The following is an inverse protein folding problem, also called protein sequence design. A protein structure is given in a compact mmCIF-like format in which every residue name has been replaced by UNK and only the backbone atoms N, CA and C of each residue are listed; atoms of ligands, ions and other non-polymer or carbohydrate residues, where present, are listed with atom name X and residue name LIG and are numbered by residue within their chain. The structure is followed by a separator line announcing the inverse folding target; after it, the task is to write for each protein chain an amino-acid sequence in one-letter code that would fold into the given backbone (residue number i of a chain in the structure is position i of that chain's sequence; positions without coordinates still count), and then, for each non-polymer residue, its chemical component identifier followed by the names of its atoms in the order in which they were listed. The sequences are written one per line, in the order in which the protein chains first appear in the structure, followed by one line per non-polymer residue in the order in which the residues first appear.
data_IF_815178279360
#
_entry.id   IF_815178279360
#
_cell.length_a   1.000
_cell.length_b   1.000
_cell.length_c   1.000
_cell.angle_alpha   90.00
_cell.angle_beta   90.00
_cell.angle_gamma   90.00
#
_symmetry.space_group_name_H-M   'P 1'
#
loop_
_entity.id
_entity.type
_entity.pdbx_description
1 polymer ?
#
# COMPACT_ATOMS: atom_id res chain seq x y z
N UNK A 1 -8.37 -2.38 -15.71
CA UNK A 1 -9.29 -2.87 -15.07
C UNK A 1 -9.63 -2.81 -13.36
N UNK A 2 -8.36 -3.40 -13.10
CA UNK A 2 -8.71 -3.10 -11.37
C UNK A 2 -8.50 -1.61 -11.02
N UNK A 3 -7.86 -1.03 -11.54
CA UNK A 3 -7.35 0.36 -10.89
C UNK A 3 -8.34 1.31 -9.93
N UNK A 4 -9.65 1.37 -11.32
CA UNK A 4 -10.62 1.91 -9.98
C UNK A 4 -11.11 0.87 -8.58
N UNK A 5 -11.30 0.03 -8.60
CA UNK A 5 -11.56 -0.84 -7.62
C UNK A 5 -10.41 -0.79 -6.60
N UNK A 6 -9.46 0.03 -6.68
CA UNK A 6 -7.71 -0.23 -5.69
C UNK A 6 -7.71 1.35 -5.98
N UNK A 7 -8.73 2.29 -6.25
CA UNK A 7 -7.86 3.52 -6.33
C UNK A 7 -6.71 4.41 -6.61
N UNK A 8 -6.19 3.11 -7.69
CA UNK A 8 -5.13 3.59 -8.12
C UNK A 8 -4.68 5.01 -8.73
N UNK A 9 -3.50 5.51 -8.44
CA UNK A 9 -3.29 6.70 -8.55
C UNK A 9 -2.02 6.40 -8.88
N UNK A 10 -1.24 7.19 -10.48
CA UNK A 10 -0.09 6.92 -10.60
C UNK A 10 0.14 8.62 -11.15
N UNK A 11 1.88 8.63 -11.27
CA UNK A 11 2.32 10.01 -11.79
C UNK A 11 3.87 9.03 -12.33
N UNK A 12 4.62 10.18 -13.28
CA UNK A 12 6.04 9.87 -13.49
C UNK A 12 6.79 11.61 -13.29
N UNK A 13 7.60 10.73 -12.55
CA UNK A 13 8.69 12.27 -12.15
C UNK A 13 10.15 11.27 -11.97
N UNK A 14 11.12 12.20 -12.23
CA UNK A 14 12.50 12.04 -12.30
C UNK A 14 12.54 11.04 -12.81
N UNK A 15 11.82 10.70 -14.44
CA UNK A 15 11.91 9.25 -15.14
C UNK A 15 11.55 8.07 -14.34
N UNK A 16 10.97 7.88 -13.42
CA UNK A 16 10.06 6.90 -13.05
C UNK A 16 8.74 6.91 -12.45
N UNK A 17 8.07 5.85 -12.99
CA UNK A 17 6.51 5.81 -13.28
C UNK A 17 6.34 5.48 -11.51
N UNK A 18 5.22 5.90 -10.95
CA UNK A 18 4.97 5.46 -9.67
C UNK A 18 3.70 5.19 -9.65
N UNK A 19 2.95 4.41 -8.64
CA UNK A 19 1.61 3.78 -9.07
C UNK A 19 1.43 3.44 -7.29
N UNK A 20 0.45 3.96 -6.71
CA UNK A 20 -0.07 3.64 -5.35
C UNK A 20 -1.42 3.04 -5.59
N UNK A 21 -1.96 2.03 -4.48
CA UNK A 21 -3.09 1.77 -4.38
C UNK A 21 -3.51 1.87 -3.46
N UNK A 22 -5.33 2.42 -2.83
CA UNK A 22 -5.37 2.42 -1.86
C UNK A 22 -7.11 1.25 -1.75
N UNK A 23 -6.13 0.16 -0.64
CA UNK A 23 -7.24 -1.21 -1.05
C UNK A 23 -7.56 -1.23 1.47
N UNK A 24 -8.68 -1.50 1.70
CA UNK A 24 -9.19 -1.59 3.04
C UNK A 24 -7.93 -0.28 3.68
N UNK A 25 -8.11 0.62 3.46
CA UNK A 25 -7.90 1.66 4.47
C UNK A 25 -6.42 1.64 4.50
N UNK A 26 -5.49 0.85 4.02
CA UNK A 26 -4.09 0.97 3.16
C UNK A 26 -3.50 1.60 1.93
N UNK A 27 -2.46 2.14 2.18
CA UNK A 27 -2.04 2.44 0.82
C UNK A 27 -0.88 1.40 0.62
N UNK A 28 -1.17 0.83 -0.59
CA UNK A 28 0.28 0.17 -1.46
C UNK A 28 1.04 0.51 -2.45
N UNK A 29 2.51 0.73 -2.67
CA UNK A 29 2.90 1.53 -3.08
C UNK A 29 3.93 0.02 -4.15
N UNK A 30 3.64 0.52 -5.72
CA UNK A 30 4.69 -0.35 -6.78
C UNK A 30 5.82 0.03 -6.14
N UNK A 31 7.16 -1.23 -6.66
CA UNK A 31 8.16 -0.74 -6.84
C UNK A 31 8.58 0.41 -7.78
N UNK A 32 9.24 1.59 -7.62
CA UNK A 32 9.32 2.33 -8.44
C UNK A 32 10.12 1.64 -9.92
N UNK A 33 9.28 2.18 -11.18
CA UNK A 33 9.73 1.72 -12.25
C UNK A 33 10.35 2.78 -13.40
N UNK A 34 12.30 2.53 -12.99
CA UNK A 34 12.30 3.58 -14.00
C UNK A 34 12.65 2.70 -15.56
N UNK A 35 12.59 3.93 -16.46
CA UNK A 35 13.14 3.77 -17.79
C UNK A 35 14.18 3.06 -17.83
N UNK A 36 14.31 1.71 -18.93
CA UNK A 36 15.54 1.08 -18.85
C UNK A 36 16.20 0.31 -18.08
N UNK A 37 15.68 0.27 -16.55
CA UNK A 37 15.90 -0.38 -15.75
C UNK A 37 16.76 0.38 -15.00
N UNK A 38 17.12 1.80 -14.96
CA UNK A 38 18.03 2.47 -14.02
C UNK A 38 17.73 2.50 -12.62
N UNK A 39 18.54 2.05 -12.31
CA UNK A 39 18.72 1.61 -10.71
C UNK A 39 18.87 2.54 -9.68
N UNK A 40 19.88 3.82 -10.01
CA UNK A 40 19.96 5.13 -9.54
C UNK A 40 18.31 6.07 -9.50
N UNK A 41 17.52 5.95 -10.46
CA UNK A 41 16.35 6.88 -10.46
C UNK A 41 15.38 5.77 -9.46
N UNK A 42 15.28 4.64 -9.76
CA UNK A 42 14.21 3.79 -8.64
C UNK A 42 14.69 4.18 -7.41
N UNK A 43 16.27 4.19 -7.01
CA UNK A 43 16.82 4.65 -5.82
C UNK A 43 16.11 5.76 -5.22
N UNK A 44 16.15 6.53 -5.71
CA UNK A 44 15.77 8.14 -5.78
C UNK A 44 13.84 8.05 -5.66
N UNK A 45 13.50 7.24 -6.20
CA UNK A 45 12.17 6.79 -6.53
C UNK A 45 11.79 6.33 -5.14
N UNK A 46 12.32 5.60 -4.31
CA UNK A 46 12.21 4.68 -3.36
C UNK A 46 12.16 5.68 -1.86
N UNK A 47 13.10 6.69 -2.07
CA UNK A 47 13.54 7.87 -1.39
C UNK A 47 12.03 8.85 -1.52
N UNK A 48 11.59 9.29 -2.39
CA UNK A 48 10.50 9.47 -2.67
C UNK A 48 9.15 9.26 -1.90
N UNK A 49 9.13 7.95 -2.56
CA UNK A 49 7.87 7.45 -1.58
C UNK A 49 7.92 7.09 0.15
N UNK A 50 9.24 7.04 0.96
CA UNK A 50 9.52 7.53 2.11
C UNK A 50 9.24 8.95 2.41
N UNK A 51 9.54 9.90 1.89
CA UNK A 51 9.34 11.09 1.89
C UNK A 51 7.33 11.41 1.95
N UNK A 52 7.01 10.88 0.92
CA UNK A 52 5.58 11.10 0.76
C UNK A 52 4.77 10.67 2.05
N UNK A 53 5.27 9.18 2.61
CA UNK A 53 4.69 8.25 3.11
C UNK A 53 5.30 9.22 4.62
N UNK A 54 6.30 9.84 5.17
CA UNK A 54 6.65 10.28 6.36
C UNK A 54 5.47 11.71 6.07
N UNK A 55 5.56 12.79 5.28
CA UNK A 55 5.12 13.65 4.88
C UNK A 55 2.97 13.58 5.19
N UNK A 56 3.09 12.51 4.74
CA UNK A 56 1.10 12.22 4.81
C UNK A 56 0.71 11.18 5.77
N UNK A 57 1.73 10.80 6.72
CA UNK A 57 1.71 9.91 7.81
C UNK A 57 0.80 8.43 7.13
N UNK A 58 1.31 8.17 5.84
CA UNK A 58 1.17 6.79 5.22
C UNK A 58 1.78 6.07 5.34
N UNK A 59 1.38 4.31 5.88
CA UNK A 59 2.37 3.05 5.58
C UNK A 59 2.91 2.97 4.87
N UNK A 60 4.66 2.51 4.91
CA UNK A 60 5.23 1.77 3.57
C UNK A 60 5.01 0.42 3.68
N UNK A 61 3.92 0.38 2.42
CA UNK A 61 3.79 -1.12 2.09
C UNK A 61 4.15 -1.22 0.63
N UNK A 62 5.12 -1.87 0.65
CA UNK A 62 5.45 -2.02 -1.16
C UNK A 62 4.79 -3.18 -1.63
N UNK A 63 4.02 -3.34 -2.98
CA UNK A 63 2.88 -4.88 -3.16
C UNK A 63 3.74 -5.05 -4.96
N UNK A 64 3.42 -6.30 -5.16
CA UNK A 64 3.81 -7.14 -6.39
C UNK A 64 5.63 -6.57 -6.30
N UNK A 65 6.29 -6.41 -5.53
CA UNK A 65 7.43 -6.35 -5.72
C UNK A 65 8.48 -7.31 -6.53
N UNK A 66 9.11 -6.99 -7.36
CA UNK A 66 9.93 -8.24 -8.06
C UNK A 66 11.13 -8.73 -7.32
N UNK A 67 10.88 -10.48 -7.24
CA UNK A 67 11.97 -11.03 -6.89
C UNK A 67 13.62 -10.47 -6.92
N UNK A 68 13.79 -10.01 -7.82
CA UNK A 68 15.66 -9.17 -8.02
C UNK A 68 15.52 -8.18 -7.38
N UNK A 69 14.39 -7.54 -6.70
CA UNK A 69 14.64 -6.41 -6.10
C UNK A 69 14.57 -6.61 -4.43
N UNK A 70 14.08 -7.67 -4.03
CA UNK A 70 13.86 -7.67 -2.39
C UNK A 70 15.35 -7.92 -2.00
N UNK A 71 16.52 -7.92 -2.56
CA UNK A 71 17.69 -7.94 -2.19
C UNK A 71 18.54 -6.62 -1.63
N UNK A 72 17.81 -5.59 -2.46
CA UNK A 72 18.80 -4.22 -2.10
C UNK A 72 17.45 -3.47 -1.11
N UNK A 73 15.97 -4.04 -1.23
CA UNK A 73 15.25 -3.39 0.14
C UNK A 73 15.65 -4.55 1.85
N UNK A 74 15.73 -5.41 1.38
CA UNK A 74 16.47 -6.46 2.44
C UNK A 74 17.28 -5.40 3.45
N UNK A 75 18.66 -4.72 1.95
CA UNK A 75 19.52 -4.51 2.87
C UNK A 75 18.80 -3.00 2.75
N UNK A 76 18.09 -1.92 2.62
CA UNK A 76 17.62 -0.84 3.11
C UNK A 76 17.23 -1.04 4.51
N UNK A 77 16.10 -1.82 4.74
CA UNK A 77 15.19 -1.71 6.03
C UNK A 77 16.25 -2.71 6.73
N UNK A 78 16.33 -3.40 6.58
CA UNK A 78 17.18 -4.63 7.96
C UNK A 78 16.29 -5.74 8.15
N UNK A 79 16.16 -5.84 10.01
CA UNK A 79 15.07 -6.33 10.55
C UNK A 79 13.85 -5.56 10.42
N UNK A 80 13.54 -4.74 9.79
CA UNK A 80 12.56 -3.74 9.70
C UNK A 80 11.27 -4.22 8.85
N UNK A 81 12.21 -4.61 7.79
CA UNK A 81 11.05 -5.17 6.74
C UNK A 81 10.18 -7.01 7.25
N UNK A 82 9.44 -6.53 6.78
CA UNK A 82 8.15 -8.06 6.73
C UNK A 82 8.15 -8.06 5.35
N UNK A 83 8.57 -9.28 4.81
CA UNK A 83 8.37 -9.79 3.59
C UNK A 83 7.48 -11.22 3.34
N UNK A 84 6.25 -10.85 2.66
CA UNK A 84 5.35 -12.02 2.50
C UNK A 84 5.04 -12.26 0.96
N UNK A 85 4.85 -13.35 1.14
CA UNK A 85 3.95 -14.27 -0.65
C UNK A 85 3.28 -14.80 -0.27
N UNK A 86 2.08 -14.40 -0.83
CA UNK A 86 0.37 -14.63 -0.30
C UNK A 86 0.20 -15.46 -2.07
N UNK A 87 0.07 -17.05 -1.66
CA UNK A 87 -0.23 -18.32 -2.68
C UNK A 87 -0.92 -17.50 -3.34
N UNK A 88 -1.97 -16.99 -3.30
CA UNK A 88 -3.26 -16.89 -3.82
C UNK A 88 -2.74 -15.67 -4.80
N UNK A 89 -2.54 -15.03 -4.71
CA UNK A 89 -1.92 -13.68 -5.60
C UNK A 89 -0.97 -13.90 -6.31
N UNK A 90 -0.11 -15.47 -6.41
CA UNK A 90 0.48 -15.66 -7.90
C UNK A 90 -0.12 -15.93 -9.09
N UNK A 91 0.28 -15.66 -10.04
CA UNK A 91 0.09 -15.55 -11.15
C UNK A 91 0.46 -16.94 -12.10
N UNK A 92 -0.64 -17.57 -12.99
CA UNK A 92 -0.15 -18.80 -13.66
C UNK A 92 0.82 -18.84 -14.55
N UNK A 93 2.03 -18.77 -15.04
CA UNK A 93 2.34 -18.88 -16.34
C UNK A 93 2.67 -20.67 -17.07
N UNK A 94 2.18 -19.93 -18.11
CA UNK A 94 1.76 -21.28 -18.98
C UNK A 94 2.70 -21.22 -20.13
N UNK A 95 3.53 -22.48 -20.45
CA UNK A 95 3.86 -22.28 -22.18
C UNK A 95 2.70 -21.94 -23.60
N UNK A 96 2.89 -20.97 -24.41
CA UNK A 96 1.69 -20.71 -25.55
C UNK A 96 1.94 -21.64 -26.29
N UNK A 97 2.80 -22.89 -26.69
CA UNK A 97 2.29 -23.60 -27.57
C UNK A 97 1.46 -24.59 -27.16
N UNK A 98 2.03 -24.82 -25.94
CA UNK A 98 1.23 -25.96 -25.11
C UNK A 98 -0.73 -25.53 -25.26
N UNK A 99 -0.93 -24.38 -24.99
CA UNK A 99 -1.96 -24.14 -25.14
C UNK A 99 -2.76 -23.84 -26.22
N UNK A 100 -1.72 -23.51 -27.69
CA UNK A 100 -2.44 -23.50 -29.11
C UNK A 100 -2.82 -24.99 -29.75
N UNK A 101 -2.04 -26.08 -29.21
CA UNK A 101 -2.10 -27.18 -29.54
C UNK A 101 -2.37 -28.73 -28.51
N UNK A 102 -2.53 -27.98 -27.28
CA UNK A 102 -2.48 -29.12 -26.16
C UNK A 102 -2.32 -30.67 -26.50
N UNK A 103 -0.75 -30.23 -26.24
CA UNK A 103 -0.02 -31.20 -27.04
C UNK A 103 0.35 -32.73 -25.84
N UNK A 104 0.33 -34.00 -26.60
CA UNK A 104 1.03 -35.35 -26.11
C UNK A 104 0.12 -36.05 -25.06
N UNK A 105 0.33 -36.38 -23.80
CA UNK A 105 -0.97 -37.64 -23.26
C UNK A 105 -1.20 -36.65 -22.38
N UNK A 106 -0.76 -35.97 -21.54
CA UNK A 106 -0.98 -34.85 -20.56
C UNK A 106 -1.83 -33.74 -20.84
N UNK A 107 -2.54 -33.59 -21.93
CA UNK A 107 -3.32 -32.67 -22.24
C UNK A 107 -4.81 -33.82 -22.48
N UNK A 108 -4.63 -34.88 -23.46
CA UNK A 108 -6.07 -35.57 -23.58
C UNK A 108 -7.48 -34.97 -22.74
N UNK A 109 -7.28 -34.58 -21.67
CA UNK A 109 -8.19 -34.48 -20.95
C UNK A 109 -8.86 -33.21 -21.46
N UNK A 110 -7.70 -31.65 -21.98
CA UNK A 110 -8.27 -30.81 -22.67
C UNK A 110 -8.57 -30.96 -24.10
N UNK A 111 -8.13 -31.70 -24.76
CA UNK A 111 -8.10 -31.95 -26.25
C UNK A 111 -10.04 -33.12 -26.46
N UNK A 112 -9.90 -33.95 -25.47
CA UNK A 112 -11.28 -34.21 -25.21
C UNK A 112 -12.74 -33.50 -25.01
N UNK A 113 -12.36 -32.33 -24.00
CA UNK A 113 -13.27 -31.30 -23.94
C UNK A 113 -13.60 -30.33 -25.43
N UNK A 114 -12.32 -30.27 -26.06
CA UNK A 114 -12.37 -29.45 -27.02
C UNK A 114 -13.35 -30.23 -28.11
N UNK A 115 -12.42 -31.28 -28.36
CA UNK A 115 -13.22 -32.51 -28.98
C UNK A 115 -14.89 -32.70 -29.11
N UNK A 116 -15.31 -32.94 -28.23
CA UNK A 116 -16.79 -32.60 -27.76
C UNK A 116 -17.70 -31.55 -27.94
N UNK A 117 -16.70 -30.34 -27.72
CA UNK A 117 -17.14 -29.12 -28.23
C UNK A 117 -17.68 -29.10 -30.02
N UNK A 118 -16.61 -29.26 -30.23
CA UNK A 118 -16.94 -29.52 -31.88
C UNK A 118 -17.87 -30.51 -32.44
N UNK A 119 -17.83 -31.20 -31.50
CA UNK A 119 -19.05 -32.74 -32.33
C UNK A 119 -20.43 -31.67 -31.78
N UNK A 120 -20.29 -31.32 -30.55
CA UNK A 120 -21.87 -30.83 -30.37
C UNK A 120 -21.91 -29.88 -30.96
N UNK A 121 -21.59 -28.60 -31.12
CA UNK A 121 -21.58 -27.53 -31.60
C UNK A 121 -21.05 -27.09 -33.59
N UNK A 122 -21.35 -28.27 -34.19
CA UNK A 122 -20.78 -28.19 -35.13
C UNK A 122 -20.99 -26.75 -36.40
N UNK A 123 -21.58 -26.02 -35.86
CA UNK A 123 -21.61 -24.58 -36.81
C UNK A 123 -20.79 -23.68 -35.84
N UNK A 124 -20.08 -23.96 -34.52
CA UNK A 124 -19.26 -23.13 -33.77
C UNK A 124 -18.49 -22.03 -34.97
N UNK A 125 -18.32 -20.89 -34.58
CA UNK A 125 -17.17 -20.24 -34.57
C UNK A 125 -15.90 -19.06 -33.64
N UNK A 126 -15.16 -18.76 -34.11
CA UNK A 126 -14.32 -17.63 -33.22
C UNK A 126 -14.38 -16.54 -33.94
N UNK A 127 -14.71 -15.82 -33.19
CA UNK A 127 -14.91 -14.44 -34.02
C UNK A 127 -13.63 -13.72 -32.69
N UNK A 128 -12.87 -12.73 -34.00
CA UNK A 128 -12.18 -11.39 -33.33
C UNK A 128 -13.46 -10.61 -32.76
N UNK A 129 -12.73 -10.29 -31.89
CA UNK A 129 -13.99 -8.72 -31.36
C UNK A 129 -13.28 -7.35 -32.38
N UNK A 130 -14.58 -7.17 -32.65
CA UNK A 130 -14.63 -5.89 -33.07
C UNK A 130 -15.91 -4.72 -32.52
N UNK A 131 -15.53 -3.67 -32.99
CA UNK A 131 -16.19 -2.47 -32.17
C UNK A 131 -18.05 -2.47 -32.00
N UNK A 132 -18.48 -3.51 -33.07
CA UNK A 132 -19.75 -3.52 -33.68
C UNK A 132 -20.48 -4.57 -32.79
N UNK A 133 -19.33 -5.17 -32.27
CA UNK A 133 -20.18 -6.56 -31.46
C UNK A 133 -20.08 -6.12 -30.19
N UNK A 134 -20.14 -4.77 -29.35
CA UNK A 134 -19.86 -4.54 -28.41
C UNK A 134 -21.53 -5.05 -27.89
N UNK A 135 -22.29 -4.71 -28.02
CA UNK A 135 -24.13 -5.00 -27.73
C UNK A 135 -24.33 -6.48 -27.68
N UNK A 136 -23.66 -7.42 -28.27
CA UNK A 136 -23.84 -8.77 -27.81
C UNK A 136 -22.81 -9.45 -27.26
N UNK A 137 -21.72 -8.88 -27.10
CA UNK A 137 -20.75 -9.40 -26.02
C UNK A 137 -20.88 -9.03 -24.84
N UNK A 138 -21.57 -7.67 -24.46
CA UNK A 138 -22.52 -7.73 -23.11
C UNK A 138 -23.57 -8.42 -22.76
N UNK A 139 -24.39 -8.80 -23.85
CA UNK A 139 -25.61 -9.16 -23.49
C UNK A 139 -25.23 -10.35 -23.10
N UNK A 140 -23.86 -10.90 -23.86
CA UNK A 140 -23.47 -12.04 -23.37
C UNK A 140 -22.70 -12.28 -21.72
N UNK A 141 -21.96 -10.98 -21.62
CA UNK A 141 -21.37 -10.77 -19.75
C UNK A 141 -22.40 -10.94 -19.02
N UNK A 142 -23.86 -9.99 -19.58
CA UNK A 142 -25.11 -9.59 -18.71
C UNK A 142 -25.65 -11.16 -18.21
N UNK A 143 -25.52 -12.44 -19.42
CA UNK A 143 -26.28 -13.75 -19.45
C UNK A 143 -25.18 -14.22 -18.27
N UNK A 144 -23.43 -14.50 -18.84
CA UNK A 144 -23.06 -15.14 -17.49
C UNK A 144 -23.44 -14.62 -15.80
N UNK A 145 -23.01 -13.34 -16.02
CA UNK A 145 -23.40 -12.84 -14.89
C UNK A 145 -24.63 -13.19 -13.73
N UNK A 146 -25.51 -12.97 -14.28
CA UNK A 146 -26.82 -13.86 -14.06
C UNK A 146 -27.16 -15.35 -13.58
N UNK A 147 -25.91 -15.82 -14.03
CA UNK A 147 -25.82 -17.49 -14.36
C UNK A 147 -24.89 -17.95 -12.75
N UNK A 148 -24.24 -16.67 -12.38
CA UNK A 148 -23.44 -16.92 -11.90
C UNK A 148 -24.12 -16.77 -9.95
N UNK A 149 -24.63 -16.59 -9.77
CA UNK A 149 -24.73 -15.52 -8.72
C UNK A 149 -26.15 -16.02 -8.07
N UNK A 150 -25.76 -17.04 -6.96
CA UNK A 150 -26.00 -16.95 -5.74
C UNK A 150 -25.63 -17.52 -4.82
N UNK A 151 -24.50 -16.28 -4.79
CA UNK A 151 -23.56 -15.63 -3.62
C UNK A 151 -22.92 -14.25 -3.81
N UNK A 152 -23.37 -13.68 -3.02
CA UNK A 152 -22.99 -12.31 -2.75
C UNK A 152 -21.32 -11.83 -3.30
N UNK A 153 -20.69 -11.63 -4.13
CA UNK A 153 -19.39 -11.80 -4.62
C UNK A 153 -18.90 -10.86 -5.03
N UNK A 154 -18.72 -9.87 -3.59
CA UNK A 154 -18.18 -8.52 -4.33
C UNK A 154 -17.44 -8.44 -5.47
N UNK A 155 -16.09 -8.88 -5.34
CA UNK A 155 -14.94 -9.14 -6.42
C UNK A 155 -15.26 -9.29 -7.43
N UNK A 156 -16.45 -10.54 -7.90
CA UNK A 156 -16.54 -10.67 -9.45
C UNK A 156 -17.88 -9.51 -9.96
N UNK A 157 -18.12 -8.61 -8.98
CA UNK A 157 -18.44 -7.53 -9.47
C UNK A 157 -18.14 -6.72 -9.71
N UNK A 158 -17.13 -5.89 -8.99
CA UNK A 158 -15.86 -5.09 -9.43
C UNK A 158 -15.68 -5.35 -10.73
N UNK A 159 -14.96 -6.81 -10.89
CA UNK A 159 -14.40 -7.34 -11.93
C UNK A 159 -15.43 -7.46 -13.47
N UNK A 160 -16.62 -7.38 -13.00
CA UNK A 160 -17.38 -7.33 -14.18
C UNK A 160 -17.18 -5.22 -14.55
N UNK A 161 -17.84 -4.87 -13.35
CA UNK A 161 -17.66 -3.71 -14.18
C UNK A 161 -16.61 -3.13 -14.83
N UNK A 162 -15.09 -3.42 -14.20
CA UNK A 162 -14.52 -3.24 -14.82
C UNK A 162 -13.93 -3.77 -16.28
N UNK A 163 -14.56 -4.79 -16.46
CA UNK A 163 -14.59 -5.64 -17.73
C UNK A 163 -15.80 -4.39 -18.88
N UNK A 164 -16.92 -4.29 -18.43
CA UNK A 164 -17.39 -3.16 -19.40
C UNK A 164 -16.93 -2.04 -19.17
N UNK A 165 -15.96 -1.29 -18.85
CA UNK A 165 -15.54 -0.46 -19.07
C UNK A 165 -14.23 -0.20 -19.76
N UNK A 166 -13.41 -1.44 -20.14
CA UNK A 166 -12.66 -1.54 -20.62
C UNK A 166 -13.23 -1.87 -22.91
N UNK A 167 -13.99 -2.87 -22.24
CA UNK A 167 -14.57 -3.06 -23.87
C UNK A 167 -14.93 -1.75 -25.08
N UNK A 168 -15.55 -0.81 -24.79
CA UNK A 168 -14.97 0.30 -26.16
C UNK A 168 -13.71 0.14 -25.86
N UNK A 169 -12.89 0.42 -25.42
CA UNK A 169 -11.25 0.81 -25.60
C UNK A 169 -10.74 0.10 -26.17
N UNK A 170 -11.12 -1.61 -26.07
CA UNK A 170 -9.92 -2.53 -26.92
C UNK A 170 -9.15 -2.42 -27.34
N UNK A 171 -9.47 -1.32 -28.72
CA UNK A 171 -8.82 -1.16 -29.71
C UNK A 171 -7.69 0.53 -29.31
N UNK A 172 -7.88 0.86 -28.77
CA UNK A 172 -7.49 2.15 -28.34
C UNK A 172 -6.42 1.68 -26.92
N UNK A 173 -6.54 0.73 -26.10
CA UNK A 173 -5.88 0.13 -25.66
C UNK A 173 -4.96 -0.87 -25.86
N UNK A 174 -4.87 -1.57 -27.08
CA UNK A 174 -4.05 -2.18 -28.20
C UNK A 174 -4.34 -3.63 -27.77
N UNK A 175 -5.25 -3.94 -26.92
CA UNK A 175 -5.68 -5.57 -26.26
C UNK A 175 -6.52 -6.26 -27.16
N UNK A 176 -6.20 -7.66 -27.11
CA UNK A 176 -7.05 -8.79 -27.76
C UNK A 176 -7.71 -9.35 -27.39
N UNK A 177 -9.03 -9.39 -28.08
CA UNK A 177 -10.00 -9.88 -28.01
C UNK A 177 -11.35 -10.30 -28.62
N UNK A 178 -11.52 -11.59 -28.34
CA UNK A 178 -12.17 -12.73 -29.24
C UNK A 178 -13.39 -13.49 -28.25
N UNK A 179 -14.22 -13.58 -28.51
CA UNK A 179 -15.28 -14.44 -28.38
C UNK A 179 -16.23 -16.08 -29.05
N UNK A 180 -16.26 -17.18 -28.85
CA UNK A 180 -17.18 -18.45 -29.26
C UNK A 180 -18.65 -18.47 -29.70
N UNK A 181 -18.99 -18.24 -30.72
CA UNK A 181 -20.81 -18.47 -31.32
C UNK A 181 -20.85 -19.82 -31.33
N UNK A 182 -21.30 -20.69 -30.86
CA UNK A 182 -22.32 -21.91 -30.88
C UNK A 182 -24.05 -21.80 -30.88
N UNK A 183 -24.94 -22.37 -31.41
CA UNK A 183 -25.88 -22.22 -31.26
C UNK A 183 -26.61 -21.14 -31.41
N UNK A 184 -25.63 -20.17 -32.53
CA UNK A 184 -26.64 -19.11 -32.56
C UNK A 184 -26.36 -17.78 -31.89
N UNK A 185 -25.55 -18.47 -30.73
CA UNK A 185 -25.01 -16.99 -29.55
C UNK A 185 -23.48 -17.05 -29.12
N UNK A 186 -23.17 -15.80 -28.54
CA UNK A 186 -21.86 -16.00 -28.11
C UNK A 186 -21.99 -17.13 -26.58
N UNK A 187 -21.25 -18.35 -26.45
CA UNK A 187 -20.79 -19.08 -25.20
C UNK A 187 -19.74 -18.40 -24.21
N UNK A 188 -18.52 -17.96 -25.04
CA UNK A 188 -17.36 -17.82 -24.74
C UNK A 188 -16.69 -16.67 -25.38
N UNK A 189 -16.36 -15.73 -24.49
CA UNK A 189 -15.18 -14.61 -24.36
C UNK A 189 -13.90 -14.43 -23.68
N UNK A 190 -12.97 -14.00 -24.49
CA UNK A 190 -11.78 -13.78 -23.80
C UNK A 190 -11.23 -12.33 -23.93
N UNK A 191 -10.56 -11.94 -23.40
CA UNK A 191 -9.81 -10.58 -23.70
C UNK A 191 -8.01 -10.45 -22.95
N UNK A 192 -7.26 -10.14 -23.46
CA UNK A 192 -6.04 -10.11 -23.12
C UNK A 192 -4.81 -9.12 -23.82
N UNK A 193 -3.31 -8.89 -23.09
CA UNK A 193 -3.10 -7.99 -24.05
C UNK A 193 -1.53 -8.36 -24.35
N UNK A 194 -0.72 -8.02 -24.84
CA UNK A 194 0.99 -8.74 -24.91
C UNK A 194 1.45 -7.57 -24.56
N UNK A 195 2.14 -8.02 -23.42
CA UNK A 195 3.70 -7.53 -23.12
C UNK A 195 4.63 -8.09 -23.23
N UNK A 196 5.76 -7.60 -24.17
CA UNK A 196 6.80 -8.63 -24.54
C UNK A 196 6.56 -9.85 -25.47
N UNK A 197 7.17 -11.07 -24.93
CA UNK A 197 7.03 -12.32 -25.14
C UNK A 197 5.87 -12.91 -24.36
N UNK A 198 4.99 -11.99 -23.79
CA UNK A 198 4.16 -13.05 -23.05
C UNK A 198 2.68 -12.09 -23.10
N UNK A 199 1.65 -13.32 -23.36
CA UNK A 199 0.14 -12.84 -23.33
C UNK A 199 -0.51 -12.91 -22.04
N UNK A 200 -1.34 -11.69 -21.46
CA UNK A 200 -1.72 -11.53 -20.16
C UNK A 200 -2.99 -11.87 -20.44
N UNK A 201 -3.33 -12.72 -20.05
CA UNK A 201 -4.94 -12.68 -20.43
C UNK A 201 -5.97 -12.53 -19.17
N UNK A 202 -6.48 -11.40 -18.91
CA UNK A 202 -7.54 -10.57 -17.94
C UNK A 202 -9.01 -11.42 -17.77
N UNK A 203 -9.36 -11.77 -18.77
CA UNK A 203 -10.93 -11.97 -18.86
C UNK A 203 -11.19 -13.46 -19.91
N UNK A 204 -11.59 -14.36 -19.34
CA UNK A 204 -11.99 -15.38 -19.59
C UNK A 204 -13.41 -16.04 -19.37
N UNK A 205 -14.21 -16.22 -19.81
CA UNK A 205 -15.79 -16.71 -19.38
C UNK A 205 -16.33 -16.95 -20.36
N UNK A 206 -17.23 -18.24 -20.04
CA UNK A 206 -18.20 -19.44 -20.81
C UNK A 206 -19.38 -19.48 -20.26
N UNK A 207 -20.23 -19.70 -20.56
CA UNK A 207 -21.68 -19.96 -20.12
C UNK A 207 -21.57 -21.72 -19.49
N UNK A 208 -22.11 -21.54 -18.07
CA UNK A 208 -22.42 -23.01 -17.56
C UNK A 208 -23.37 -23.90 -18.34
N UNK A 209 -22.94 -24.91 -18.45
CA UNK A 209 -23.90 -25.98 -18.99
C UNK A 209 -23.64 -25.99 -20.58
N UNK A 210 -22.38 -25.04 -21.49
CA UNK A 210 -21.74 -25.73 -22.64
C UNK A 210 -20.47 -26.24 -22.21
N UNK A 211 -20.53 -27.39 -22.47
CA UNK A 211 -19.48 -28.68 -22.21
C UNK A 211 -18.75 -27.99 -23.32
N UNK A 212 -16.77 -27.71 -22.70
CA UNK A 212 -15.96 -27.69 -23.00
C UNK A 212 -15.61 -26.26 -23.99
N UNK A 213 -16.54 -25.45 -23.82
CA UNK A 213 -16.33 -24.15 -24.15
C UNK A 213 -15.13 -23.57 -23.64
N UNK A 214 -14.69 -23.23 -22.34
CA UNK A 214 -13.39 -22.75 -21.76
C UNK A 214 -11.96 -23.39 -22.31
N UNK A 215 -11.91 -24.91 -22.39
CA UNK A 215 -10.76 -25.26 -23.16
C UNK A 215 -10.31 -24.77 -24.81
N UNK A 216 -11.99 -24.58 -25.18
CA UNK A 216 -11.62 -24.22 -26.34
C UNK A 216 -12.04 -22.70 -27.15
N UNK A 217 -12.56 -21.73 -26.37
CA UNK A 217 -11.78 -20.34 -26.25
C UNK A 217 -10.55 -20.24 -25.68
N UNK A 218 -9.58 -20.92 -24.73
CA UNK A 218 -8.51 -20.73 -24.39
C UNK A 218 -7.36 -21.39 -25.56
N UNK A 219 -8.20 -22.58 -25.95
CA UNK A 219 -6.87 -23.05 -27.24
C UNK A 219 -7.21 -22.20 -28.49
N UNK A 220 -8.25 -21.32 -29.02
CA UNK A 220 -8.72 -20.25 -30.33
C UNK A 220 -7.76 -19.21 -30.12
N UNK A 221 -8.36 -18.67 -28.64
CA UNK A 221 -7.93 -17.51 -28.80
C UNK A 221 -5.79 -17.45 -28.71
N UNK A 222 -5.50 -18.67 -27.82
CA UNK A 222 -3.94 -18.89 -27.92
C UNK A 222 -3.51 -18.75 -29.40
N UNK A 223 -4.26 -19.53 -30.39
CA UNK A 223 -4.24 -20.03 -31.98
C UNK A 223 -4.34 -18.57 -32.95
N UNK A 224 -4.93 -18.08 -31.90
CA UNK A 224 -5.28 -16.66 -33.13
C UNK A 224 -4.30 -15.26 -32.81
N UNK A 225 -4.19 -15.21 -31.66
CA UNK A 225 -3.45 -13.69 -31.15
C UNK A 225 -1.56 -14.34 -30.16
N UNK A 226 -1.66 -15.54 -29.85
CA UNK A 226 -0.15 -15.98 -29.85
C UNK A 226 0.47 -16.32 -30.64
N UNK A 227 0.84 -16.37 -31.68
CA UNK A 227 1.44 -16.41 -32.51
C UNK A 227 3.19 -15.57 -32.35
N UNK A 228 3.77 -15.52 -33.61
CA UNK A 228 5.26 -15.31 -33.47
C UNK A 228 5.67 -13.97 -32.30
N UNK A 229 6.43 -14.48 -31.64
CA UNK A 229 6.86 -13.79 -30.60
C UNK A 229 6.66 -14.15 -29.06
N UNK A 230 5.55 -14.75 -29.18
CA UNK A 230 4.91 -15.06 -28.14
C UNK A 230 4.91 -16.37 -27.63
N UNK A 231 6.37 -16.26 -25.80
CA UNK A 231 6.13 -17.89 -25.82
C UNK A 231 5.51 -18.00 -24.71
N UNK A 232 4.69 -17.17 -23.36
CA UNK A 232 4.00 -17.46 -22.56
C UNK A 232 2.63 -16.80 -22.88
N UNK A 233 1.74 -17.75 -21.98
CA UNK A 233 0.67 -17.28 -21.70
C UNK A 233 0.60 -16.56 -19.69
N UNK A 234 0.10 -15.69 -18.95
CA UNK A 234 -0.12 -15.41 -18.02
C UNK A 234 -1.52 -15.27 -17.82
N UNK A 235 -2.38 -16.05 -17.13
CA UNK A 235 -3.54 -16.56 -16.54
C UNK A 235 -3.93 -15.59 -15.24
N UNK A 236 -3.60 -14.71 -14.65
CA UNK A 236 -3.32 -14.10 -13.63
C UNK A 236 -3.34 -15.30 -12.48
N UNK A 237 -3.48 -14.41 -10.93
CA UNK A 237 -3.98 -15.65 -10.14
C UNK A 237 -5.27 -15.90 -10.15
N UNK A 238 -5.53 -16.96 -8.60
CA UNK A 238 -6.70 -17.44 -8.24
C UNK A 238 -7.58 -16.78 -7.43
N UNK A 239 -7.07 -15.61 -6.73
CA UNK A 239 -7.83 -14.99 -6.05
C UNK A 239 -8.08 -16.10 -4.79
N UNK A 240 -7.69 -17.20 -4.21
CA UNK A 240 -7.98 -18.07 -3.51
C UNK A 240 -9.08 -18.90 -3.25
N UNK A 241 -9.77 -18.75 -4.69
CA UNK A 241 -10.78 -19.65 -5.06
C UNK A 241 -10.26 -21.24 -5.39
N UNK A 242 -10.49 -22.10 -4.85
CA UNK A 242 -10.29 -23.56 -4.78
C UNK A 242 -10.86 -24.35 -6.36
N UNK A 243 -11.80 -24.01 -6.67
CA UNK A 243 -12.51 -24.63 -7.97
C UNK A 243 -11.68 -23.74 -9.13
N UNK A 244 -11.30 -22.41 -9.21
CA UNK A 244 -10.01 -21.16 -10.28
C UNK A 244 -9.05 -21.84 -9.79
N UNK A 245 -8.87 -22.63 -9.19
CA UNK A 245 -7.01 -22.87 -8.28
C UNK A 245 -7.00 -24.50 -9.37
N UNK A 246 -8.19 -25.24 -9.34
CA UNK A 246 -8.21 -26.69 -9.86
C UNK A 246 -8.12 -26.59 -10.75
N UNK A 247 -8.50 -25.58 -11.73
CA UNK A 247 -8.98 -25.60 -13.38
C UNK A 247 -7.53 -25.08 -13.91
N UNK A 248 -7.06 -23.87 -13.29
CA UNK A 248 -6.05 -23.76 -13.88
C UNK A 248 -4.45 -24.56 -13.13
N UNK A 249 -4.76 -25.23 -12.62
CA UNK A 249 -3.78 -26.21 -12.40
C UNK A 249 -3.68 -27.74 -13.05
N UNK A 250 -5.12 -27.51 -14.09
CA UNK A 250 -5.32 -28.53 -15.14
C UNK A 250 -4.70 -28.38 -16.02
N UNK A 251 -4.01 -27.24 -16.37
CA UNK A 251 -3.50 -26.77 -17.83
C UNK A 251 -1.73 -26.76 -17.82
N UNK A 252 -1.75 -27.24 -16.37
CA UNK A 252 -0.39 -27.58 -16.67
C UNK A 252 1.24 -26.66 -16.60
N UNK A 253 0.49 -25.13 -15.61
CA UNK A 253 1.52 -24.23 -15.78
C UNK A 253 2.72 -24.57 -15.47
N UNK A 254 3.64 -23.78 -16.18
CA UNK A 254 5.20 -23.54 -15.79
C UNK A 254 5.87 -23.59 -14.41
N UNK A 255 5.13 -22.04 -13.85
CA UNK A 255 5.22 -22.12 -12.52
C UNK A 255 4.56 -21.51 -12.28
N UNK A 256 4.14 -20.96 -10.79
CA UNK A 256 3.60 -19.46 -10.56
C UNK A 256 4.61 -18.47 -10.11
N UNK A 257 4.11 -17.20 -10.54
CA UNK A 257 5.20 -15.80 -10.49
C UNK A 257 4.97 -15.57 -9.47
N UNK A 258 5.73 -15.55 -8.28
CA UNK A 258 6.21 -14.88 -6.92
C UNK A 258 5.28 -13.72 -7.12
N UNK A 259 4.66 -13.25 -6.45
CA UNK A 259 4.34 -11.55 -6.08
C UNK A 259 4.79 -11.30 -4.57
N UNK A 260 5.82 -10.14 -4.40
CA UNK A 260 5.91 -10.45 -3.08
C UNK A 260 5.41 -8.91 -2.38
N UNK A 261 4.85 -8.81 -1.05
CA UNK A 261 4.70 -7.42 -0.69
C UNK A 261 5.61 -7.18 0.41
N UNK A 262 5.63 -6.40 0.82
CA UNK A 262 6.64 -5.32 1.74
C UNK A 262 5.81 -4.96 2.80
N UNK A 263 6.03 -4.90 3.89
CA UNK A 263 5.51 -4.03 5.35
C UNK A 263 6.56 -3.69 6.07
N UNK A 264 6.87 -2.23 5.77
CA UNK A 264 8.17 -1.71 6.60
C UNK A 264 8.10 -0.86 7.51
N UNK A 265 8.42 -1.68 9.10
CA UNK A 265 8.20 -1.46 10.28
C UNK A 265 8.81 0.38 10.80
N UNK A 266 7.86 1.12 11.62
CA UNK A 266 8.68 2.00 11.95
C UNK A 266 9.46 1.81 13.66
N UNK A 267 10.40 2.30 14.04
CA UNK A 267 10.82 2.43 15.51
C UNK A 267 9.32 1.95 16.27
N UNK A 268 8.32 2.86 16.21
CA UNK A 268 7.07 3.16 17.27
C UNK A 268 6.40 2.11 16.94
N UNK A 269 6.08 1.17 15.80
CA UNK A 269 5.54 0.04 15.58
C UNK A 269 6.04 -1.11 16.58
N UNK A 270 6.35 -1.25 17.39
CA UNK A 270 7.39 -2.02 17.89
C UNK A 270 6.75 -1.67 19.28
N UNK A 271 6.13 -0.59 19.74
CA UNK A 271 5.58 -0.32 21.38
C UNK A 271 4.37 -1.05 21.47
N UNK A 272 3.80 -2.07 22.31
CA UNK A 272 2.72 -2.31 22.43
C UNK A 272 1.84 -0.91 23.28
N UNK A 273 2.28 -0.33 24.12
CA UNK A 273 2.06 0.43 25.38
C UNK A 273 3.06 1.60 25.49
N UNK A 274 2.54 2.56 25.64
CA UNK A 274 2.94 4.32 26.21
C UNK A 274 4.35 3.15 27.07
N UNK A 275 5.48 3.98 26.97
CA UNK A 275 6.38 3.82 27.74
C UNK A 275 6.76 4.68 29.05
N UNK A 276 7.00 4.43 30.49
CA UNK A 276 7.43 5.32 31.43
C UNK A 276 9.05 5.38 31.76
N UNK A 277 9.54 7.01 31.38
CA UNK A 277 11.00 7.21 31.26
C UNK A 277 10.94 8.18 32.29
N UNK A 278 11.83 7.85 33.13
CA UNK A 278 12.51 8.72 34.58
C UNK A 278 13.45 9.45 34.27
N UNK A 279 13.76 10.75 34.59
CA UNK A 279 14.94 11.75 34.86
C UNK A 279 15.47 11.85 35.85
N UNK A 280 15.84 13.17 35.97
CA UNK A 280 16.72 13.31 37.42
C UNK A 280 15.46 13.71 37.97
N UNK A 281 14.81 14.75 37.49
CA UNK A 281 13.32 15.65 38.68
C UNK A 281 11.80 14.63 37.83
N UNK A 282 12.14 14.19 36.75
CA UNK A 282 10.59 14.50 36.24
C UNK A 282 10.45 12.63 35.79
N UNK A 283 9.10 12.50 35.44
CA UNK A 283 8.64 11.43 35.19
C UNK A 283 7.80 11.72 33.62
N UNK A 284 8.29 10.75 32.37
CA UNK A 284 7.52 11.03 30.96
C UNK A 284 6.85 9.87 31.45
N UNK A 285 5.32 10.23 31.09
CA UNK A 285 4.69 8.60 31.26
C UNK A 285 2.42 9.00 30.67
N UNK A 286 2.50 8.42 30.30
CA UNK A 286 0.60 8.19 30.05
C UNK A 286 -0.15 9.48 30.76
N UNK A 287 -0.66 10.46 30.20
CA UNK A 287 -1.26 11.08 31.08
C UNK A 287 -2.32 10.19 31.69
N UNK A 288 -2.89 10.49 33.09
CA UNK A 288 -3.62 9.36 34.01
C UNK A 288 -4.59 9.84 33.49
N UNK A 289 -5.83 9.60 34.00
CA UNK A 289 -7.79 10.22 34.05
C UNK A 289 -8.00 11.46 34.49
N UNK A 290 -6.70 11.47 35.81
CA UNK A 290 -6.96 11.65 36.94
C UNK A 290 -6.69 12.90 36.56
N UNK A 291 -5.74 13.40 35.14
CA UNK A 291 -4.91 14.87 34.88
C UNK A 291 -6.10 15.09 33.52
N UNK A 292 -7.29 14.88 33.16
CA UNK A 292 -7.91 15.07 31.93
C UNK A 292 -8.06 16.45 31.94
N UNK A 293 -8.52 17.33 32.94
CA UNK A 293 -8.75 18.59 33.00
C UNK A 293 -7.86 19.39 32.92
N UNK A 294 -6.52 18.85 33.38
CA UNK A 294 -5.00 20.10 33.10
C UNK A 294 -4.28 19.27 31.66
N UNK A 295 -4.67 18.26 31.66
CA UNK A 295 -4.10 18.23 30.12
C UNK A 295 -5.03 18.68 28.76
N UNK A 296 -6.35 19.18 29.29
CA UNK A 296 -7.33 19.65 28.20
C UNK A 296 -6.71 21.22 28.23
N UNK A 297 -6.45 22.05 29.31
CA UNK A 297 -6.34 23.09 29.80
C UNK A 297 -4.71 23.39 28.89
N UNK A 298 -3.97 22.49 29.13
CA UNK A 298 -2.59 22.97 28.42
C UNK A 298 -3.02 22.82 26.69
N UNK A 299 -3.80 21.70 26.30
CA UNK A 299 -4.32 22.14 24.73
C UNK A 299 -5.08 22.89 24.47
N UNK A 300 -6.00 23.38 25.05
CA UNK A 300 -6.14 24.28 24.76
C UNK A 300 -6.11 25.89 25.25
N UNK A 301 -4.96 26.47 25.67
CA UNK A 301 -4.52 27.24 25.79
C UNK A 301 -3.80 28.05 24.13
N UNK A 302 -4.39 28.75 23.31
CA UNK A 302 -4.37 29.30 22.36
C UNK A 302 -2.79 30.21 22.17
N UNK A 303 -2.39 30.87 23.44
CA UNK A 303 -0.99 31.56 23.58
C UNK A 303 0.03 30.40 23.55
N UNK A 304 0.02 29.27 24.29
CA UNK A 304 0.65 28.30 24.65
C UNK A 304 1.43 27.61 23.09
N UNK A 305 -0.30 27.15 22.79
CA UNK A 305 -0.21 26.35 21.37
C UNK A 305 -0.01 27.24 19.93
N UNK A 306 0.17 28.48 20.25
CA UNK A 306 0.49 29.26 19.05
C UNK A 306 1.95 29.06 18.11
N UNK A 307 2.85 28.36 18.46
CA UNK A 307 4.09 27.90 18.02
C UNK A 307 4.15 25.96 18.26
N UNK A 308 2.55 25.51 18.41
CA UNK A 308 2.93 24.25 18.44
C UNK A 308 2.73 23.65 17.10
N UNK A 309 2.40 24.51 16.03
CA UNK A 309 2.08 23.85 14.29
C UNK A 309 0.68 22.97 14.59
N UNK A 310 -0.06 22.72 15.23
CA UNK A 310 -1.54 22.01 15.51
C UNK A 310 -2.65 23.95 15.86
N UNK A 311 -3.68 23.58 15.45
CA UNK A 311 -4.49 24.64 15.82
C UNK A 311 -6.20 23.30 16.37
N UNK A 312 -6.03 23.41 17.73
CA UNK A 312 -7.11 22.53 18.12
C UNK A 312 -8.71 23.21 17.88
N UNK A 313 -8.99 24.39 17.45
CA UNK A 313 -10.11 24.54 16.76
C UNK A 313 -10.16 23.94 15.13
N UNK A 314 -9.55 23.50 14.69
CA UNK A 314 -9.78 22.82 13.29
C UNK A 314 -10.25 21.56 13.65
N UNK A 315 -9.77 20.94 14.27
CA UNK A 315 -10.18 19.63 14.85
C UNK A 315 -11.19 18.99 16.04
N UNK A 316 -11.07 19.66 17.20
CA UNK A 316 -12.02 19.26 18.02
C UNK A 316 -13.64 20.02 17.32
N UNK A 317 -14.70 19.76 17.79
CA UNK A 317 -15.73 20.36 18.23
C UNK A 317 -15.82 21.82 19.19
N UNK A 318 -16.22 22.80 18.98
CA UNK A 318 -16.07 24.14 19.72
C UNK A 318 -16.91 23.63 21.67
N UNK A 319 -17.85 22.41 21.78
CA UNK A 319 -18.32 21.23 22.66
C UNK A 319 -17.54 20.75 23.19
N UNK A 320 -15.98 20.15 22.89
CA UNK A 320 -15.44 19.39 22.71
C UNK A 320 -15.01 19.35 23.81
N UNK A 321 -15.56 17.80 25.07
CA UNK A 321 -14.83 17.58 26.39
C UNK A 321 -13.69 17.62 26.84
N UNK A 322 -13.36 17.46 27.69
CA UNK A 322 -12.02 17.58 27.88
C UNK A 322 -11.30 16.42 27.87
N UNK A 323 -12.05 15.04 28.28
CA UNK A 323 -11.71 14.09 27.89
C UNK A 323 -11.49 13.97 26.10
N UNK A 324 -11.81 15.03 25.74
CA UNK A 324 -11.69 14.53 24.34
C UNK A 324 -10.06 14.62 23.32
N UNK A 325 -9.21 15.40 24.40
CA UNK A 325 -7.73 15.96 24.29
C UNK A 325 -7.26 14.78 24.27
N UNK A 326 -7.55 14.20 25.86
CA UNK A 326 -6.96 12.71 26.28
C UNK A 326 -6.98 11.62 25.41
N UNK A 327 -8.26 11.50 25.09
CA UNK A 327 -8.61 10.68 23.66
C UNK A 327 -7.82 10.59 22.35
N UNK A 328 -7.95 11.77 22.14
CA UNK A 328 -7.00 12.05 20.54
C UNK A 328 -5.58 11.77 20.87
N UNK A 329 -5.32 12.21 21.90
CA UNK A 329 -3.35 11.47 22.14
C UNK A 329 -3.21 10.17 22.12
N UNK A 330 -4.27 9.59 23.28
CA UNK A 330 -4.39 8.12 22.92
C UNK A 330 -4.42 7.19 21.40
N UNK A 331 -5.54 7.85 21.27
CA UNK A 331 -5.82 7.82 19.63
C UNK A 331 -4.85 7.65 18.65
N UNK A 332 -3.87 9.13 18.52
CA UNK A 332 -2.82 8.84 17.94
C UNK A 332 -1.29 7.44 18.08
N UNK A 333 -1.71 7.84 19.39
CA UNK A 333 -0.51 6.43 19.85
C UNK A 333 -1.27 4.93 19.40
N UNK A 334 -2.41 4.93 19.27
CA UNK A 334 -3.28 3.80 18.73
C UNK A 334 -2.56 3.60 17.55
N UNK A 335 -2.83 4.13 16.64
CA UNK A 335 -2.21 4.46 15.36
C UNK A 335 -1.10 4.53 14.80
N UNK A 336 -0.01 4.80 15.73
CA UNK A 336 1.44 4.86 15.86
C UNK A 336 1.57 5.86 14.78
N UNK A 337 0.89 6.92 15.05
CA UNK A 337 1.64 8.00 14.17
C UNK A 337 2.06 8.95 15.09
N UNK A 338 2.03 9.41 16.52
CA UNK A 338 2.48 9.67 17.57
C UNK A 338 3.14 9.01 19.08
N UNK A 339 4.06 9.24 20.12
CA UNK A 339 4.43 8.82 20.92
C UNK A 339 4.25 9.99 22.03
N UNK A 340 3.16 9.90 22.14
CA UNK A 340 3.00 11.44 23.89
C UNK A 340 3.26 11.15 24.95
N UNK A 341 4.00 11.76 25.63
CA UNK A 341 3.94 11.42 27.52
C UNK A 341 3.75 12.97 28.08
N UNK A 342 3.12 12.74 29.07
CA UNK A 342 2.97 13.41 29.58
C UNK A 342 3.83 14.06 30.91
N UNK A 343 4.74 15.07 30.81
CA UNK A 343 5.91 15.54 32.10
C UNK A 343 4.92 16.16 33.14
N UNK A 344 5.83 15.01 34.06
CA UNK A 344 4.92 14.69 35.80
C UNK A 344 6.38 15.70 36.55
N UNK A 345 6.31 16.22 37.27
CA UNK A 345 6.76 16.98 38.33
C UNK A 345 6.61 16.30 39.78
N UNK A 346 7.24 15.92 40.63
CA UNK A 346 6.61 15.36 42.15
C UNK A 346 4.84 14.77 41.86
N UNK A 347 4.57 14.31 40.84
CA UNK A 347 3.45 13.49 40.86
C UNK A 347 2.23 14.97 40.15
N UNK A 348 2.23 16.15 39.69
CA UNK A 348 1.93 16.72 38.92
C UNK A 348 1.86 16.52 37.48
N UNK A 349 1.21 16.91 36.78
CA UNK A 349 1.37 17.38 35.20
C UNK A 349 1.45 18.48 35.22
N UNK A 350 3.00 18.96 34.25
CA UNK A 350 3.12 20.34 34.20
C UNK A 350 3.40 20.45 32.62
N UNK A 351 3.56 19.49 32.08
CA UNK A 351 3.63 19.51 30.62
C UNK A 351 3.25 18.85 29.63
N UNK A 352 4.03 18.20 28.41
CA UNK A 352 3.60 17.32 27.36
C UNK A 352 5.24 17.42 26.57
N UNK A 353 5.37 15.87 26.35
CA UNK A 353 6.74 16.06 25.33
C UNK A 353 6.50 15.15 24.40
N UNK A 354 6.36 15.25 22.92
CA UNK A 354 5.80 13.84 22.03
C UNK A 354 7.13 13.66 20.65
N UNK A 355 6.99 12.58 20.34
CA UNK A 355 7.77 12.24 19.88
C UNK A 355 7.01 11.74 18.26
N UNK A 356 7.15 12.38 17.32
CA UNK A 356 6.08 12.15 16.57
C UNK A 356 6.89 12.10 14.83
N UNK A 357 6.24 11.64 13.65
CA UNK A 357 6.76 11.76 11.86
C UNK A 357 7.84 10.90 12.49
N UNK A 358 7.54 9.52 12.73
CA UNK A 358 8.57 8.55 12.53
C UNK A 358 8.85 8.12 11.09
N UNK A 359 9.73 8.09 11.10
CA UNK A 359 10.28 7.91 9.33
C UNK A 359 10.91 6.57 9.62
N UNK A 360 11.55 6.10 8.21
CA UNK A 360 11.58 4.84 8.13
C UNK A 360 13.30 4.49 8.19
N UNK A 361 13.68 5.40 8.15
CA UNK A 361 15.50 5.45 8.17
C UNK A 361 15.81 5.63 10.00
N UNK A 362 14.72 5.31 10.49
CA UNK A 362 14.71 5.26 11.90
C UNK A 362 15.34 6.50 12.33
N UNK A 363 14.32 7.72 12.05
CA UNK A 363 14.41 9.54 12.09
C UNK A 363 12.67 9.69 13.37
N UNK A 364 12.71 10.47 13.85
CA UNK A 364 11.55 11.10 14.35
C UNK A 364 11.27 12.40 14.38
N UNK A 365 10.42 13.64 14.49
CA UNK A 365 10.46 14.83 15.16
C UNK A 365 10.19 14.46 16.39
N UNK A 366 10.58 15.68 17.57
CA UNK A 366 10.61 16.04 18.78
C UNK A 366 9.74 17.00 19.02
N UNK A 367 8.89 17.36 19.83
CA UNK A 367 8.22 18.46 20.40
C UNK A 367 7.84 18.28 21.91
N UNK A 368 7.57 19.43 22.57
CA UNK A 368 7.52 19.76 23.83
C UNK A 368 6.70 21.05 24.18
N UNK A 369 5.74 21.13 25.19
CA UNK A 369 5.46 22.20 25.84
C UNK A 369 4.92 22.46 27.30
N UNK A 370 5.19 23.47 27.99
CA UNK A 370 4.96 23.39 29.37
C UNK A 370 3.63 24.36 30.03
N UNK A 371 3.17 24.17 30.52
CA UNK A 371 2.35 24.51 31.24
C UNK A 371 2.86 26.49 31.37
N UNK A 372 2.10 27.62 31.32
CA UNK A 372 2.86 28.88 31.38
C UNK A 372 3.38 28.81 32.85
N UNK A 373 2.94 28.80 34.24
CA UNK A 373 3.12 28.69 35.55
C UNK A 373 4.35 27.99 35.47
N UNK A 374 4.52 26.97 34.78
CA UNK A 374 5.56 25.60 34.83
C UNK A 374 6.72 26.20 34.60
N UNK A 375 6.50 27.13 33.45
CA UNK A 375 8.03 27.15 32.93
C UNK A 375 9.03 28.03 33.62
N UNK A 376 10.19 28.14 33.01
CA UNK A 376 11.22 28.98 32.96
C UNK A 376 12.03 28.06 34.58
N UNK A 377 11.67 26.89 34.61
CA UNK A 377 12.33 25.73 35.81
C UNK A 377 13.42 24.66 35.54
N UNK A 378 13.69 24.56 33.99
CA UNK A 378 14.38 23.91 33.36
C UNK A 378 13.12 22.12 32.76
N UNK A 379 12.22 22.46 32.83
CA UNK A 379 11.48 21.25 33.15
C UNK A 379 11.37 20.43 31.17
N UNK A 380 11.05 21.66 30.36
CA UNK A 380 11.39 21.54 29.02
C UNK A 380 12.90 20.95 28.12
N UNK A 381 13.65 21.34 28.77
CA UNK A 381 14.75 20.88 28.67
C UNK A 381 15.23 19.60 28.87
N UNK A 382 14.68 19.18 30.31
CA UNK A 382 14.95 17.80 30.98
C UNK A 382 14.09 17.28 30.36
N UNK A 383 12.74 17.30 30.07
CA UNK A 383 12.18 16.59 28.83
C UNK A 383 12.22 15.95 27.25
N UNK A 384 12.84 16.97 27.10
CA UNK A 384 13.35 16.24 25.55
C UNK A 384 14.81 15.64 25.98
N UNK A 385 15.24 15.82 26.73
CA UNK A 385 16.89 15.48 26.87
C UNK A 385 16.61 13.92 27.10
N UNK A 386 15.46 13.72 28.21
CA UNK A 386 15.19 12.20 28.45
C UNK A 386 14.36 11.24 27.48
N UNK A 387 13.36 12.05 26.51
CA UNK A 387 12.81 11.52 25.53
C UNK A 387 13.61 11.53 24.47
N UNK A 388 14.52 11.75 24.02
CA UNK A 388 15.65 12.06 22.99
C UNK A 388 16.30 10.52 23.56
N UNK A 389 16.91 10.39 24.65
CA UNK A 389 17.67 9.20 25.42
C UNK A 389 16.92 7.88 24.97
N UNK A 390 15.55 8.21 25.70
CA UNK A 390 14.60 7.01 25.21
C UNK A 390 14.61 6.69 23.56
N UNK A 391 14.69 7.76 22.60
CA UNK A 391 14.43 7.74 21.40
C UNK A 391 15.63 6.79 20.69
N UNK A 392 16.95 7.10 21.13
CA UNK A 392 18.22 6.73 20.60
C UNK A 392 18.27 5.42 21.54
N UNK A 393 18.14 5.15 22.62
CA UNK A 393 18.74 3.82 23.10
C UNK A 393 17.29 2.79 23.23
N UNK A 394 16.26 3.03 23.25
CA UNK A 394 14.98 2.04 23.46
C UNK A 394 14.36 2.25 21.84
N UNK A 395 13.99 3.00 21.27
CA UNK A 395 13.41 2.76 20.08
C UNK A 395 14.68 2.54 18.78
N UNK A 396 15.38 2.98 19.21
CA UNK A 396 16.56 2.31 18.01
C UNK A 396 16.49 3.88 17.19
N UNK A 397 16.74 5.21 17.24
CA UNK A 397 16.28 5.84 16.13
C UNK A 397 17.76 6.35 16.26
N UNK A 398 18.23 6.81 14.92
CA UNK A 398 19.70 7.25 14.49
C UNK A 398 19.67 8.88 14.72
N UNK A 399 18.11 9.82 14.46
CA UNK A 399 18.41 11.00 14.11
C UNK A 399 16.94 11.34 14.90
N UNK A 400 16.72 12.40 15.17
CA UNK A 400 15.72 13.50 16.08
C UNK A 400 15.91 14.43 15.61
N UNK A 401 14.49 14.55 15.09
CA UNK A 401 14.80 16.13 14.48
C UNK A 401 13.71 17.52 15.05
N UNK A 402 14.19 18.62 15.05
CA UNK A 402 13.09 19.46 15.20
C UNK A 402 13.14 21.01 14.90
N UNK A 403 11.56 21.20 14.74
CA UNK A 403 11.84 22.87 14.23
C UNK A 403 11.01 23.66 15.30
N UNK A 404 11.37 25.25 15.30
CA UNK A 404 10.38 26.18 16.11
C UNK A 404 10.86 27.24 14.88
N UNK A 405 9.21 27.98 15.38
CA UNK A 405 9.22 29.05 14.74
C UNK A 405 10.27 30.17 14.72
N UNK A 406 10.76 31.40 13.93
CA UNK A 406 11.83 31.79 13.82
C UNK A 406 11.11 33.20 15.23
N UNK A 407 10.35 33.50 15.18
CA UNK A 407 9.66 34.43 16.53
C UNK A 407 9.66 33.39 17.88
N UNK A 408 9.74 32.26 17.94
CA UNK A 408 9.75 31.22 19.24
C UNK A 408 11.10 31.45 19.67
N UNK A 409 11.87 32.21 19.87
CA UNK A 409 13.23 32.45 20.56
C UNK A 409 13.82 31.42 21.93
N UNK A 410 13.10 31.09 22.68
CA UNK A 410 12.95 31.01 23.83
C UNK A 410 12.71 28.79 23.15
N UNK A 411 12.14 28.30 22.66
CA UNK A 411 12.32 26.95 22.13
C UNK A 411 13.61 27.00 21.26
N UNK A 412 13.75 27.89 20.14
CA UNK A 412 15.12 27.61 20.21
C UNK A 412 16.57 27.43 20.67
N UNK A 413 16.32 28.29 22.19
CA UNK A 413 16.96 28.35 23.13
C UNK A 413 17.39 26.84 23.71
N UNK A 414 16.33 26.65 24.09
CA UNK A 414 16.18 25.20 24.72
C UNK A 414 16.30 24.37 24.36
N UNK A 415 16.23 23.85 22.66
CA UNK A 415 16.80 22.81 22.01
C UNK A 415 18.06 23.27 21.69
N UNK A 416 18.63 24.30 21.47
CA UNK A 416 20.29 23.99 22.02
C UNK A 416 20.67 23.54 22.93
N UNK A 417 20.39 23.74 24.05
CA UNK A 417 20.63 23.76 25.59
C UNK A 417 20.35 22.22 25.44
N UNK A 418 19.30 21.64 25.06
CA UNK A 418 19.32 20.48 25.05
C UNK A 418 20.51 19.62 23.79
N UNK A 419 21.19 20.11 23.16
CA UNK A 419 22.56 19.74 22.62
C UNK A 419 21.89 19.37 21.07
N UNK A 420 20.52 19.87 20.64
CA UNK A 420 20.08 19.75 19.19
C UNK A 420 21.27 20.67 18.55
N UNK A 421 21.44 20.87 17.02
CA UNK A 421 22.35 21.53 16.76
C UNK A 421 21.80 21.99 15.43
N UNK A 422 21.79 23.29 14.95
CA UNK A 422 20.80 24.08 14.14
C UNK A 422 21.18 22.99 12.71
N UNK A 423 20.47 23.07 11.61
CA UNK A 423 20.88 22.40 10.07
C UNK A 423 19.80 22.88 9.45
N UNK A 424 19.66 24.38 9.33
CA UNK A 424 18.86 25.36 8.50
C UNK A 424 17.43 26.14 8.88
N UNK A 425 17.23 26.50 8.09
CA UNK A 425 16.22 27.64 8.20
C UNK A 425 15.35 27.83 6.77
N UNK A 426 14.39 27.95 7.08
CA UNK A 426 13.28 28.88 5.82
C UNK A 426 12.71 30.04 5.97
N UNK A 427 11.55 30.11 5.39
CA UNK A 427 10.82 31.77 6.54
C UNK A 427 10.37 32.09 7.43
N UNK A 428 10.08 30.68 7.67
CA UNK A 428 9.23 30.87 8.90
C UNK A 428 9.54 29.91 10.50
N UNK A 429 10.30 28.82 9.67
CA UNK A 429 11.23 28.27 10.90
C UNK A 429 12.64 28.01 11.15
N UNK A 430 13.38 27.70 11.83
CA UNK A 430 14.79 27.05 12.49
C UNK A 430 14.24 25.55 12.47
N UNK A 431 15.36 24.87 11.84
CA UNK A 431 15.31 23.35 11.73
C UNK A 431 16.37 22.69 12.56
N UNK A 432 16.51 22.11 13.39
CA UNK A 432 17.35 21.23 14.41
C UNK A 432 17.35 20.05 14.35
N UNK A 433 18.76 19.36 14.73
CA UNK A 433 18.58 17.91 14.50
C UNK A 433 19.76 17.17 15.66
N UNK A 434 19.75 16.14 16.60
CA UNK A 434 20.46 15.39 17.10
C UNK A 434 20.36 14.04 16.70
N UNK A 435 21.75 13.32 16.87
CA UNK A 435 21.78 12.05 16.25
C UNK A 435 21.95 11.22 17.88
N UNK A 436 22.49 9.82 17.35
CA UNK A 436 22.21 8.85 18.47
C UNK A 436 23.97 9.24 18.96
N UNK A 437 24.99 9.28 18.15
CA UNK A 437 26.62 9.35 17.85
C UNK A 437 26.42 10.49 18.64
N UNK A 438 25.99 11.81 18.89
CA UNK A 438 25.92 12.90 19.42
C UNK A 438 25.77 12.98 21.23
N UNK A 439 25.06 11.57 21.41
CA UNK A 439 24.41 11.41 22.69
C UNK A 439 25.36 10.20 23.12
N UNK A 440 26.40 9.87 22.59
CA UNK A 440 27.45 9.20 23.68
C UNK A 440 28.74 9.68 23.70
N UNK A 441 28.34 11.04 23.84
CA UNK A 441 29.44 12.46 23.70
C UNK A 441 29.85 13.16 24.91
#
# INVERSE_FOLDING_TARGET
MWGRYLSTQYCEEDGCLFLIDHYFGNSYFYYPLSKDGDEAAEERGIEKIEAYCRENDVRLHFTNVPREKLPSLALRYGADVHISDIRRWRDYLYDAESFRTYPGGKYSGQRNHVNKFKKTYPDFEFCTYEPEDLPAVEAFLKEYSASQYAKEDTYADEEMKGVFEILPHIGELKMYAGYLRAGGKIVAFSVGERCGDMMIVHIEKALRGVQGAYPTIAQLFAQTFCGDGVKYINREDDSGDAGLRKSKLQYLPLRLVDKYNLAVKRPIDSLSKLPEVETERLVLKEVADEDVHEFARLARDDELNRYWGYNWHDDAPDTAPDSWFLEDIRNDFKKKNELPLGVYFEGALVGEVVLYRFGYAAEAEIGMRILPERQGRGYARESLLGMMEYGFCKLGLERIEAKCFKENTVSAYTLKSAGMRPCGEDETYFYFYKTAAMSSL
#
